data_IF_685764057729
#
_entry.id   IF_685764057729
#
_cell.length_a   1.000
_cell.length_b   1.000
_cell.length_c   1.000
_cell.angle_alpha   90.00
_cell.angle_beta   90.00
_cell.angle_gamma   90.00
#
_symmetry.space_group_name_H-M   'P 1'
#
loop_
_entity.id
_entity.type
_entity.pdbx_description
1 polymer ?
#
# COMPACT_ATOMS: atom_id res chain seq x y z
N UNK A 1 13.85 -12.52 -16.91
CA UNK A 1 13.16 -12.57 -16.03
C UNK A 1 12.87 -12.80 -14.62
N UNK A 2 12.94 -11.82 -13.55
CA UNK A 2 12.87 -12.52 -12.00
C UNK A 2 11.44 -13.25 -11.37
N UNK A 3 11.36 -13.56 -9.91
CA UNK A 3 10.35 -13.62 -9.78
C UNK A 3 9.38 -12.38 -9.91
N UNK A 4 8.32 -12.39 -10.25
CA UNK A 4 7.06 -11.52 -10.21
C UNK A 4 6.76 -10.84 -8.44
N UNK A 5 6.60 -10.11 -8.38
CA UNK A 5 6.53 -9.45 -6.91
C UNK A 5 5.51 -10.00 -6.52
N UNK A 6 4.86 -10.33 -4.97
CA UNK A 6 3.80 -11.21 -4.95
C UNK A 6 2.64 -9.82 -4.55
N UNK A 7 0.98 -10.34 -4.94
CA UNK A 7 0.42 -8.79 -5.06
C UNK A 7 -0.15 -9.24 -3.68
N UNK A 8 -0.64 -7.72 -3.01
CA UNK A 8 -1.16 -7.49 -1.73
C UNK A 8 -2.00 -7.88 -1.20
N UNK A 9 -3.15 -8.32 -2.52
CA UNK A 9 -4.36 -9.41 -1.75
C UNK A 9 -3.96 -10.85 -1.44
N UNK A 10 -2.92 -11.17 -1.99
CA UNK A 10 -2.22 -12.59 -1.30
C UNK A 10 -1.34 -12.37 0.02
N UNK A 11 -1.00 -11.52 0.17
CA UNK A 11 -0.37 -11.31 1.59
C UNK A 11 -0.54 -10.73 2.41
N UNK A 12 -1.82 -9.74 2.41
CA UNK A 12 -2.74 -9.07 3.28
C UNK A 12 -3.85 -8.65 2.15
N UNK A 13 -4.58 -9.97 2.40
CA UNK A 13 -6.08 -9.83 1.91
C UNK A 13 -6.82 -8.56 2.65
N UNK A 14 -6.91 -8.12 3.87
CA UNK A 14 -7.67 -7.76 5.26
C UNK A 14 -7.21 -6.18 4.36
N UNK A 15 -5.81 -5.69 4.23
CA UNK A 15 -5.91 -4.86 3.67
C UNK A 15 -6.09 -4.39 2.07
N UNK A 16 -5.84 -5.18 1.54
CA UNK A 16 -6.43 -4.70 0.04
C UNK A 16 -7.70 -4.66 0.07
N UNK A 17 -8.57 -5.40 0.34
CA UNK A 17 -9.55 -5.07 0.71
C UNK A 17 -10.12 -3.66 1.09
N UNK A 18 -9.92 -3.32 2.42
CA UNK A 18 -9.88 -2.04 3.04
C UNK A 18 -9.50 -0.51 2.09
N UNK A 19 -8.27 -1.34 1.20
CA UNK A 19 -8.17 0.01 0.19
C UNK A 19 -8.86 0.41 -0.93
N UNK A 20 -9.45 -0.90 -1.41
CA UNK A 20 -10.42 -1.32 -2.72
C UNK A 20 -11.61 -0.36 -1.79
N UNK A 21 -12.10 -0.35 -0.84
CA UNK A 21 -13.61 0.04 -0.05
C UNK A 21 -13.11 1.62 0.26
N UNK A 22 -12.18 2.24 0.63
CA UNK A 22 -11.63 3.35 1.16
C UNK A 22 -11.73 4.38 -0.18
N UNK A 23 -11.22 3.96 -1.29
CA UNK A 23 -10.97 4.28 -2.59
C UNK A 23 -12.34 4.78 -3.34
N UNK A 24 -13.30 3.69 -2.96
CA UNK A 24 -14.25 3.60 -3.82
C UNK A 24 -15.34 4.71 -3.00
N UNK A 25 -14.60 5.08 -1.67
CA UNK A 25 -15.70 5.82 -0.58
C UNK A 25 -15.34 7.36 -1.08
N UNK A 26 -13.94 7.39 -1.34
CA UNK A 26 -13.36 8.51 -1.54
C UNK A 26 -13.65 9.02 -3.00
N UNK A 27 -14.29 8.17 -3.76
CA UNK A 27 -14.60 8.59 -5.54
C UNK A 27 -13.23 8.75 -6.35
N UNK A 28 -12.26 7.97 -5.91
CA UNK A 28 -11.30 6.90 -6.24
C UNK A 28 -11.46 5.99 -6.97
N UNK A 29 -12.27 5.64 -8.33
CA UNK A 29 -12.92 4.59 -8.79
C UNK A 29 -11.60 4.33 -9.95
N UNK A 30 -11.28 4.48 -10.82
CA UNK A 30 -9.76 4.07 -11.40
C UNK A 30 -8.74 3.56 -9.88
N UNK A 31 -8.17 3.94 -9.27
CA UNK A 31 -6.91 3.71 -8.45
C UNK A 31 -8.09 2.55 -7.81
N UNK A 32 -9.48 2.45 -7.64
CA UNK A 32 -9.65 1.33 -6.32
C UNK A 32 -10.02 -0.21 -7.52
N UNK A 33 -9.96 0.08 -8.34
CA UNK A 33 -9.86 -1.24 -9.70
C UNK A 33 -8.28 -1.30 -10.05
N UNK A 34 -7.47 -0.06 -10.03
CA UNK A 34 -5.87 -1.01 -10.00
C UNK A 34 -5.21 -1.32 -8.42
N UNK A 35 -5.83 -0.84 -7.19
CA UNK A 35 -5.58 -1.05 -5.99
C UNK A 35 -5.89 -3.23 -6.29
N UNK A 36 -6.59 -3.60 -6.68
CA UNK A 36 -7.06 -5.26 -6.58
C UNK A 36 -5.79 -5.80 -6.99
N UNK A 37 -4.72 -5.15 -7.75
CA UNK A 37 -3.37 -6.16 -8.47
C UNK A 37 -1.85 -5.31 -8.35
N UNK A 38 -2.64 -4.48 -7.04
CA UNK A 38 -1.06 -3.93 -6.49
C UNK A 38 -0.02 -5.22 -5.57
N UNK A 39 0.99 -5.09 -6.47
CA UNK A 39 2.36 -5.54 -5.91
C UNK A 39 3.13 -4.81 -4.93
N UNK A 40 3.29 -5.80 -4.20
CA UNK A 40 4.44 -5.50 -2.85
C UNK A 40 6.16 -5.62 -3.30
N UNK A 41 6.33 -4.32 -3.92
CA UNK A 41 7.45 -4.20 -4.57
C UNK A 41 8.74 -4.08 -3.39
N UNK A 42 8.81 -2.97 -2.42
CA UNK A 42 9.45 -3.36 -1.03
C UNK A 42 8.70 -3.01 -0.26
N UNK A 43 9.62 -3.19 1.43
CA UNK A 43 9.31 -2.69 2.46
C UNK A 43 9.55 -1.37 2.76
N UNK A 44 9.32 -0.81 3.52
CA UNK A 44 9.26 0.93 3.72
C UNK A 44 11.56 0.22 4.33
N UNK A 45 11.13 -0.25 5.56
CA UNK A 45 12.67 -0.38 6.00
C UNK A 45 13.14 0.64 6.65
N UNK A 46 12.29 1.44 7.26
CA UNK A 46 12.79 2.52 8.64
C UNK A 46 12.92 1.75 9.60
N UNK A 47 12.69 0.83 9.73
CA UNK A 47 12.66 -0.22 11.09
C UNK A 47 12.04 0.42 12.05
N UNK A 48 10.80 1.67 12.20
CA UNK A 48 9.77 1.89 13.28
C UNK A 48 8.89 0.85 13.50
N UNK A 49 8.72 0.89 14.36
CA UNK A 49 7.61 -0.42 14.96
C UNK A 49 6.00 0.31 14.86
N UNK A 50 5.34 1.44 14.67
CA UNK A 50 4.59 1.64 14.14
C UNK A 50 4.64 1.72 12.05
N UNK A 51 5.73 1.39 11.26
CA UNK A 51 5.38 1.25 9.96
C UNK A 51 5.25 0.41 9.56
N UNK A 52 4.35 -0.24 8.99
CA UNK A 52 4.21 -1.68 7.95
C UNK A 52 3.87 -0.65 6.38
N UNK A 53 3.92 0.43 5.99
CA UNK A 53 4.53 0.93 4.50
C UNK A 53 5.20 -0.15 3.53
N UNK A 54 5.04 0.40 2.46
CA UNK A 54 5.39 -0.52 1.39
C UNK A 54 4.98 0.23 -0.17
N UNK A 55 6.62 -0.19 -0.75
CA UNK A 55 6.36 0.30 -2.57
C UNK A 55 5.44 -0.50 -3.05
N UNK A 56 4.74 -0.21 -4.17
CA UNK A 56 4.39 -0.91 -5.00
C UNK A 56 4.52 -0.94 -6.58
N UNK A 57 6.13 0.37 -7.13
CA UNK A 57 6.50 0.46 -8.08
C UNK A 57 7.72 0.40 -7.65
N UNK A 58 8.68 0.17 -8.51
CA UNK A 58 10.09 0.89 -8.27
C UNK A 58 10.60 2.24 -8.70
N UNK A 59 11.05 2.65 -7.33
CA UNK A 59 11.17 4.22 -7.70
C UNK A 59 12.44 4.40 -6.63
N UNK A 60 13.41 4.74 -7.23
CA UNK A 60 15.30 5.35 -7.05
C UNK A 60 15.35 5.60 -5.19
N UNK A 61 15.76 5.84 -4.70
CA UNK A 61 15.89 5.89 -3.32
C UNK A 61 16.37 7.87 -2.92
N UNK A 62 15.71 8.50 -2.19
CA UNK A 62 16.09 10.12 -1.87
C UNK A 62 15.61 11.09 -3.22
N UNK A 63 14.85 10.61 -4.49
CA UNK A 63 14.48 11.19 -5.34
C UNK A 63 12.71 11.04 -4.80
N UNK A 64 12.14 12.81 -5.51
CA UNK A 64 11.25 12.98 -5.42
C UNK A 64 10.60 11.81 -6.59
N UNK A 65 9.15 12.08 -6.43
CA UNK A 65 8.10 11.40 -7.11
C UNK A 65 7.50 12.31 -8.40
N UNK A 66 7.81 13.77 -8.58
CA UNK A 66 7.76 15.00 -9.43
C UNK A 66 6.63 15.72 -9.20
N UNK A 67 6.06 16.61 -10.20
CA UNK A 67 5.23 17.01 -9.98
C UNK A 67 3.61 16.80 -10.17
N UNK A 68 3.36 15.71 -11.12
CA UNK A 68 2.34 14.53 -10.96
C UNK A 68 2.00 13.98 -9.58
N UNK A 69 3.10 13.79 -8.40
CA UNK A 69 2.84 13.20 -7.37
C UNK A 69 1.75 14.18 -6.59
N UNK A 70 0.58 13.33 -5.65
CA UNK A 70 -0.27 13.38 -5.25
C UNK A 70 -0.53 12.13 -3.80
N UNK A 71 -1.12 12.93 -2.80
CA UNK A 71 -1.61 11.57 -1.43
C UNK A 71 -2.79 12.23 -1.45
N UNK A 72 -2.87 10.84 -1.67
CA UNK A 72 -4.18 10.65 -1.45
C UNK A 72 -5.09 9.67 0.37
N UNK A 73 -5.53 10.86 0.94
CA UNK A 73 -5.66 10.67 2.23
C UNK A 73 -6.94 9.61 2.19
N UNK A 74 -6.58 8.09 2.93
CA UNK A 74 -7.89 7.22 3.28
C UNK A 74 -8.14 7.38 4.36
N UNK A 75 -9.73 7.34 4.96
CA UNK A 75 -10.26 7.52 6.06
C UNK A 75 -10.59 6.05 7.02
N UNK A 76 -9.56 5.35 7.37
CA UNK A 76 -9.35 3.89 7.71
C UNK A 76 -9.90 4.14 9.01
N UNK A 77 -10.93 3.12 9.47
CA UNK A 77 -10.89 2.79 11.05
C UNK A 77 -10.06 2.72 12.23
N UNK A 78 -9.52 2.43 11.55
CA UNK A 78 -7.70 2.14 12.52
C UNK A 78 -6.84 3.23 11.60
N UNK A 79 -5.91 3.56 12.23
CA UNK A 79 -3.84 4.16 12.52
C UNK A 79 -4.53 5.02 11.11
N UNK A 80 -3.37 5.26 9.81
CA UNK A 80 -3.35 5.99 9.19
C UNK A 80 -3.12 5.26 7.70
N UNK A 81 -3.74 5.77 6.18
CA UNK A 81 -3.80 4.96 5.38
C UNK A 81 -3.46 6.07 4.47
N UNK A 82 -2.52 6.10 3.65
CA UNK A 82 -2.19 7.24 3.09
C UNK A 82 -0.93 6.66 1.46
N UNK A 83 -2.23 7.07 0.41
CA UNK A 83 -1.16 6.38 -1.21
C UNK A 83 -0.59 7.59 -1.68
N UNK A 84 0.35 7.56 -2.28
CA UNK A 84 1.50 8.14 -3.01
C UNK A 84 1.02 7.62 -4.36
N UNK A 85 0.73 8.96 -5.17
CA UNK A 85 -0.02 8.51 -6.06
C UNK A 85 1.02 9.25 -7.65
N UNK A 86 1.17 8.76 -8.55
CA UNK A 86 1.88 9.47 -9.43
C UNK A 86 0.77 8.81 -10.81
N UNK A 87 0.47 9.91 -11.31
CA UNK A 87 -0.70 9.88 -12.49
C UNK A 87 -1.83 9.17 -11.83
N UNK A 88 -1.79 7.84 -12.07
CA UNK A 88 -3.16 7.17 -12.09
C UNK A 88 -2.12 5.94 -11.37
N UNK A 89 -0.76 5.96 -11.04
CA UNK A 89 -0.58 4.72 -10.65
C UNK A 89 -0.46 4.82 -9.08
N UNK A 90 -0.56 3.98 -8.12
CA UNK A 90 -0.23 4.18 -6.38
C UNK A 90 1.48 3.43 -6.67
N UNK A 91 2.28 4.23 -6.16
CA UNK A 91 3.86 4.28 -5.83
C UNK A 91 4.18 3.56 -4.24
N UNK A 92 3.34 3.89 -3.59
CA UNK A 92 3.38 4.07 -2.15
C UNK A 92 1.84 3.86 -1.19
N UNK A 93 2.01 3.20 -0.44
CA UNK A 93 1.12 2.90 0.63
C UNK A 93 1.91 2.67 2.00
N UNK A 94 1.45 3.87 2.43
CA UNK A 94 1.70 4.38 4.00
C UNK A 94 0.32 3.09 4.76
N UNK A 95 1.38 2.87 5.94
CA UNK A 95 0.43 1.98 6.71
C UNK A 95 1.45 2.40 8.34
N UNK A 96 0.32 3.08 8.91
CA UNK A 96 0.64 3.84 10.32
C UNK A 96 -0.24 3.50 11.37
N UNK A 97 0.86 3.63 12.16
CA UNK A 97 -0.78 3.61 13.97
C UNK A 97 -1.68 2.73 13.80
N UNK A 98 -1.13 1.21 13.69
CA UNK A 98 -2.12 0.19 13.71
C UNK A 98 -1.95 -1.33 13.85
N UNK A 99 -2.15 -1.77 14.03
CA UNK A 99 -2.12 -3.31 14.38
C UNK A 99 -1.16 -3.78 13.42
N UNK A 100 -0.25 -5.04 13.76
CA UNK A 100 0.58 -5.68 12.78
C UNK A 100 -0.34 -6.12 11.94
N UNK A 101 -0.24 -5.72 10.83
CA UNK A 101 -0.79 -6.70 9.52
C UNK A 101 -0.88 -7.91 9.33
N UNK A 102 -2.01 -9.01 8.97
CA UNK A 102 -1.88 -9.67 9.07
C UNK A 102 -1.26 -10.57 7.46
N UNK A 103 -0.05 -11.14 8.02
CA UNK A 103 0.90 -11.50 6.82
C UNK A 103 0.77 -12.96 6.63
N UNK A 104 -0.35 -13.59 5.15
CA UNK A 104 -0.13 -14.62 5.25
C UNK A 104 1.03 -15.53 4.66
N UNK A 105 1.72 -14.70 4.86
CA UNK A 105 3.32 -15.76 3.98
C UNK A 105 3.66 -16.21 5.69
N UNK A 106 3.17 -15.66 6.79
CA UNK A 106 4.14 -15.92 7.95
C UNK A 106 3.02 -17.18 8.60
N UNK A 107 3.88 -17.61 9.39
CA UNK A 107 2.53 -18.94 10.05
C UNK A 107 2.32 -18.46 10.76
N UNK A 108 0.72 -18.81 11.26
CA UNK A 108 -0.05 -18.06 12.18
C UNK A 108 0.77 -18.52 13.55
N UNK A 109 1.25 -17.61 14.93
CA UNK A 109 1.54 -17.82 15.85
C UNK A 109 -0.29 -18.00 16.42
N UNK A 110 -0.26 -18.70 17.28
CA UNK A 110 -1.71 -18.80 18.14
C UNK A 110 -1.64 -17.89 19.57
#
# INVERSE_FOLDING_TARGET
MGPEHPLVRHVFPDLAEELIGLLQEEGEEELALLAADLRLVAECGCGDDFCQSFKTAPHPAGKAYGPDHRCVLLAPAQGMLVLDVVDTRIMYVEVLHRDPLRDMRLPQSE
#
